data_IF_142059194862
#
_entry.id   IF_142059194862
#
_cell.length_a   1.000
_cell.length_b   1.000
_cell.length_c   1.000
_cell.angle_alpha   90.00
_cell.angle_beta   90.00
_cell.angle_gamma   90.00
#
_symmetry.space_group_name_H-M   'P 1'
#
loop_
_entity.id
_entity.type
_entity.pdbx_description
1 polymer ?
#
# COMPACT_ATOMS: atom_id res chain seq x y z
N UNK A 1 -60.33 -52.26 -58.28
CA UNK A 1 -59.77 -53.43 -57.97
C UNK A 1 -59.26 -53.15 -56.68
N UNK A 2 -59.44 -54.03 -55.28
CA UNK A 2 -58.75 -55.26 -54.46
C UNK A 2 -57.57 -54.88 -53.74
N UNK A 3 -57.34 -54.79 -52.55
CA UNK A 3 -58.25 -55.73 -51.85
C UNK A 3 -57.91 -55.56 -50.20
N UNK A 4 -58.79 -55.29 -49.49
CA UNK A 4 -59.28 -55.22 -47.91
C UNK A 4 -58.94 -56.70 -47.87
N UNK A 5 -58.90 -57.49 -46.80
CA UNK A 5 -58.32 -56.75 -45.37
C UNK A 5 -57.35 -57.00 -44.60
N UNK A 6 -56.59 -57.18 -43.36
CA UNK A 6 -57.39 -57.71 -42.10
C UNK A 6 -56.65 -57.19 -40.81
N UNK A 7 -56.95 -56.90 -39.41
CA UNK A 7 -56.30 -56.70 -38.28
C UNK A 7 -55.35 -57.60 -37.77
N UNK A 8 -54.55 -57.11 -36.89
CA UNK A 8 -54.05 -57.93 -35.69
C UNK A 8 -53.49 -56.87 -34.11
N UNK A 9 -54.35 -57.26 -33.06
CA UNK A 9 -54.15 -56.46 -31.83
C UNK A 9 -52.83 -57.27 -31.13
N UNK A 10 -51.96 -56.63 -30.19
CA UNK A 10 -51.69 -57.06 -28.82
C UNK A 10 -51.19 -55.99 -27.78
N UNK A 11 -51.84 -56.57 -26.96
CA UNK A 11 -51.62 -55.22 -25.94
C UNK A 11 -49.87 -55.33 -25.62
N UNK A 12 -49.23 -54.08 -24.62
CA UNK A 12 -48.13 -54.23 -23.46
C UNK A 12 -48.46 -52.82 -23.15
N UNK A 13 -48.96 -53.31 -21.54
CA UNK A 13 -48.93 -52.32 -20.67
C UNK A 13 -48.12 -51.23 -20.48
N UNK A 14 -48.36 -49.98 -19.61
CA UNK A 14 -47.42 -49.11 -18.99
C UNK A 14 -46.09 -49.47 -18.45
N UNK A 15 -45.32 -48.41 -18.96
CA UNK A 15 -44.00 -47.58 -17.82
C UNK A 15 -44.28 -46.13 -17.85
N UNK A 16 -44.27 -45.34 -17.20
CA UNK A 16 -43.75 -43.98 -16.62
C UNK A 16 -42.39 -44.21 -16.02
N UNK A 17 -41.54 -43.30 -16.68
CA UNK A 17 -40.60 -43.06 -15.90
C UNK A 17 -40.28 -41.33 -15.77
N UNK A 18 -40.52 -40.91 -14.50
CA UNK A 18 -39.89 -39.29 -14.08
C UNK A 18 -38.91 -39.07 -13.98
N UNK A 19 -38.18 -38.35 -14.86
CA UNK A 19 -36.72 -37.49 -14.52
C UNK A 19 -36.89 -36.33 -15.83
N UNK A 20 -36.26 -34.95 -15.79
CA UNK A 20 -36.26 -34.41 -14.45
C UNK A 20 -35.81 -32.71 -14.92
N UNK A 21 -36.54 -31.96 -13.92
CA UNK A 21 -36.41 -30.39 -14.57
C UNK A 21 -34.92 -29.85 -14.04
N UNK A 22 -33.87 -29.74 -15.05
CA UNK A 22 -32.98 -28.92 -14.81
C UNK A 22 -33.24 -27.75 -15.53
N UNK A 23 -32.87 -26.81 -13.91
CA UNK A 23 -32.99 -25.34 -14.33
C UNK A 23 -31.35 -25.06 -14.25
N UNK A 24 -31.59 -24.19 -15.45
CA UNK A 24 -30.36 -23.46 -15.91
C UNK A 24 -29.99 -22.53 -14.87
N UNK A 25 -29.29 -22.61 -13.87
CA UNK A 25 -28.83 -21.03 -13.50
C UNK A 25 -27.48 -20.19 -13.82
N UNK A 26 -28.26 -19.30 -14.66
CA UNK A 26 -27.65 -18.42 -15.34
C UNK A 26 -27.04 -17.59 -13.95
N UNK A 27 -25.84 -17.66 -13.25
CA UNK A 27 -25.85 -16.66 -12.08
C UNK A 27 -24.07 -16.33 -12.66
N UNK A 28 -23.57 -15.23 -13.28
CA UNK A 28 -22.71 -14.95 -13.23
C UNK A 28 -21.94 -14.58 -12.10
N UNK A 29 -20.36 -15.18 -12.12
CA UNK A 29 -19.57 -14.73 -11.19
C UNK A 29 -19.27 -13.08 -11.80
N UNK A 30 -19.40 -12.05 -10.45
CA UNK A 30 -18.62 -11.42 -10.71
C UNK A 30 -17.17 -11.62 -9.99
N UNK A 31 -16.28 -11.73 -11.08
CA UNK A 31 -14.89 -11.78 -10.76
C UNK A 31 -14.41 -10.24 -9.65
N UNK A 32 -14.82 -10.49 -8.20
CA UNK A 32 -14.42 -9.11 -7.60
C UNK A 32 -13.00 -9.13 -7.54
N UNK A 33 -12.12 -8.85 -7.97
CA UNK A 33 -10.66 -8.55 -8.29
C UNK A 33 -10.13 -8.14 -7.25
N UNK A 34 -10.22 -8.26 -6.14
CA UNK A 34 -9.41 -7.43 -4.79
C UNK A 34 -8.20 -6.76 -5.34
N UNK A 35 -8.51 -5.57 -5.67
CA UNK A 35 -6.84 -4.56 -6.14
C UNK A 35 -6.32 -4.58 -4.48
N UNK A 36 -4.96 -5.17 -4.64
CA UNK A 36 -3.67 -5.30 -4.12
C UNK A 36 -3.65 -4.05 -3.86
N UNK A 37 -3.98 -3.26 -3.20
CA UNK A 37 -3.33 -1.66 -2.78
C UNK A 37 -2.31 -1.87 -1.41
N UNK A 38 -0.90 -2.62 -2.19
CA UNK A 38 0.16 -2.42 -1.51
C UNK A 38 0.46 -1.26 -0.54
N UNK A 39 -0.20 -0.63 0.40
CA UNK A 39 0.17 0.31 0.93
C UNK A 39 -0.90 0.12 2.46
N UNK A 40 -0.04 0.87 3.10
CA UNK A 40 -0.41 0.75 4.80
C UNK A 40 -0.99 1.54 5.40
N UNK A 41 -1.97 1.28 5.61
CA UNK A 41 -3.24 2.79 5.57
C UNK A 41 -3.24 3.55 7.41
N UNK A 42 -2.34 4.23 7.90
CA UNK A 42 -2.11 4.50 9.00
C UNK A 42 -3.33 5.34 9.35
N UNK A 43 -4.30 5.02 10.11
CA UNK A 43 -5.65 5.83 10.17
C UNK A 43 -4.99 6.25 11.93
N UNK A 44 -4.75 8.18 11.62
CA UNK A 44 -4.23 8.77 12.86
C UNK A 44 -5.99 9.06 12.95
N UNK A 45 -6.20 9.19 14.28
CA UNK A 45 -7.26 9.18 15.55
C UNK A 45 -8.06 11.09 14.64
N UNK A 46 -9.12 10.45 13.72
CA UNK A 46 -10.13 11.22 13.79
C UNK A 46 -11.42 10.16 12.63
N UNK A 47 -12.48 10.55 12.56
CA UNK A 47 -13.47 9.80 11.94
C UNK A 47 -13.40 9.64 10.46
N UNK A 48 -13.97 8.00 10.05
CA UNK A 48 -13.22 7.21 8.91
C UNK A 48 -14.18 7.85 8.20
N UNK A 49 -13.16 9.12 7.59
CA UNK A 49 -13.56 9.74 6.39
C UNK A 49 -11.94 10.46 5.74
N UNK A 50 -11.04 10.51 7.06
CA UNK A 50 -10.09 10.55 6.25
C UNK A 50 -9.63 9.81 4.55
N UNK A 51 -9.28 10.87 3.96
CA UNK A 51 -8.79 10.32 2.48
C UNK A 51 -7.40 9.63 2.23
N UNK A 52 -7.03 9.34 1.26
CA UNK A 52 -5.87 8.79 0.89
C UNK A 52 -5.53 9.47 0.08
N UNK A 53 -3.74 9.51 -0.23
CA UNK A 53 -2.88 10.20 -0.95
C UNK A 53 -1.70 9.13 -1.16
N UNK A 54 -1.45 8.53 -2.36
CA UNK A 54 -0.45 7.47 -3.26
C UNK A 54 0.70 8.37 -3.66
N UNK A 55 1.72 8.12 -2.96
CA UNK A 55 2.97 8.93 -3.11
C UNK A 55 3.75 7.70 -4.08
N UNK A 56 4.62 8.19 -5.47
CA UNK A 56 5.68 7.45 -6.20
C UNK A 56 6.67 8.74 -6.54
N UNK A 57 7.90 8.54 -6.48
CA UNK A 57 7.97 7.00 -6.26
C UNK A 57 8.34 6.70 -4.46
N UNK A 58 8.52 5.66 -3.77
CA UNK A 58 8.22 5.89 -2.59
C UNK A 58 9.68 6.07 -2.07
N UNK A 59 10.66 6.18 -2.58
CA UNK A 59 11.94 6.43 -2.79
C UNK A 59 12.82 7.08 -3.31
N UNK A 60 13.72 8.03 -2.84
CA UNK A 60 14.62 8.78 -3.78
C UNK A 60 15.27 10.24 -3.24
N UNK A 61 16.04 10.84 -3.47
CA UNK A 61 16.82 11.71 -2.92
C UNK A 61 16.31 13.45 -2.38
N UNK A 62 16.46 14.05 -2.04
CA UNK A 62 16.34 15.47 -2.11
C UNK A 62 16.37 15.70 -3.14
N UNK A 63 14.98 16.83 -3.79
CA UNK A 63 15.17 17.04 -5.19
C UNK A 63 14.32 15.84 -5.94
N UNK A 64 13.54 14.94 -5.48
CA UNK A 64 12.96 14.16 -5.79
C UNK A 64 11.76 14.65 -6.28
N UNK A 65 11.55 14.46 -7.31
CA UNK A 65 9.96 15.00 -7.71
C UNK A 65 9.04 14.24 -7.81
N UNK A 66 8.24 14.06 -6.40
CA UNK A 66 7.03 13.03 -5.83
C UNK A 66 5.20 13.48 -6.85
N UNK A 67 5.17 12.27 -7.42
CA UNK A 67 3.78 12.17 -8.22
C UNK A 67 2.35 11.60 -6.83
N UNK A 68 1.67 12.85 -6.30
CA UNK A 68 0.77 12.65 -5.52
C UNK A 68 -0.48 12.15 -6.13
N UNK A 69 -0.88 11.01 -5.77
CA UNK A 69 -2.94 10.95 -6.25
C UNK A 69 -3.69 11.09 -4.94
N UNK A 70 -4.25 11.99 -4.59
CA UNK A 70 -5.47 12.44 -3.65
C UNK A 70 -6.59 11.58 -4.18
N UNK A 71 -7.72 11.06 -3.06
CA UNK A 71 -8.70 10.41 -3.27
C UNK A 71 -9.35 10.94 -1.72
N UNK A 72 -10.70 11.74 -2.05
CA UNK A 72 -11.78 11.34 -0.80
C UNK A 72 -11.16 12.91 -0.05
N UNK A 73 -10.96 13.85 -0.59
CA UNK A 73 -10.84 15.65 -0.31
C UNK A 73 -12.00 15.94 -0.12
N UNK A 74 -12.34 16.71 0.68
CA UNK A 74 -13.52 17.58 0.60
C UNK A 74 -13.40 18.71 -0.65
N UNK A 75 -14.53 18.64 -1.17
CA UNK A 75 -14.99 19.53 -2.43
C UNK A 75 -14.92 21.16 -1.81
N UNK A 76 -14.11 22.01 -2.78
CA UNK A 76 -14.21 23.29 -2.60
C UNK A 76 -13.26 23.82 -1.65
N UNK A 77 -12.81 23.26 -0.71
CA UNK A 77 -11.64 23.05 0.35
C UNK A 77 -10.39 23.79 0.35
N UNK A 78 -9.80 25.03 1.10
CA UNK A 78 -8.61 24.83 1.19
C UNK A 78 -8.25 23.97 1.86
N UNK A 79 -6.51 23.48 1.42
CA UNK A 79 -5.61 22.32 2.02
C UNK A 79 -4.00 22.99 2.03
N UNK A 80 -3.80 21.87 2.98
CA UNK A 80 -2.16 22.16 2.69
C UNK A 80 -1.71 20.56 2.72
N UNK A 81 -0.66 20.94 1.98
CA UNK A 81 0.52 19.65 1.70
C UNK A 81 1.30 19.84 2.52
N UNK A 82 1.45 18.68 3.03
CA UNK A 82 2.56 18.72 4.46
C UNK A 82 3.69 17.66 4.25
N UNK A 83 4.76 17.89 4.43
CA UNK A 83 5.93 16.54 4.57
C UNK A 83 6.26 16.71 6.25
N UNK A 84 6.60 15.23 6.74
CA UNK A 84 7.45 15.31 7.66
C UNK A 84 7.70 13.89 8.37
N UNK A 85 8.90 13.68 9.24
CA UNK A 85 8.50 12.42 10.03
C UNK A 85 8.26 12.41 11.35
N UNK A 86 7.47 11.33 11.63
CA UNK A 86 7.51 10.72 13.02
C UNK A 86 8.08 11.52 13.99
N UNK A 87 7.58 12.09 14.95
CA UNK A 87 7.98 12.79 16.05
C UNK A 87 9.07 14.32 15.34
N UNK A 88 9.82 14.28 14.32
CA UNK A 88 10.64 15.56 14.29
C UNK A 88 9.03 16.56 13.46
N UNK A 89 8.01 16.16 13.32
CA UNK A 89 7.05 17.52 12.64
C UNK A 89 6.54 17.13 11.61
N UNK A 90 5.93 17.69 10.70
CA UNK A 90 5.64 17.83 9.47
C UNK A 90 5.48 19.65 9.00
N UNK A 91 6.02 19.98 8.12
CA UNK A 91 6.09 21.42 7.56
C UNK A 91 5.23 21.40 6.02
N UNK A 92 4.92 22.64 6.15
CA UNK A 92 3.71 22.47 4.29
C UNK A 92 4.72 22.81 3.49
N UNK A 93 4.73 22.01 2.50
CA UNK A 93 5.64 21.76 1.04
C UNK A 93 4.65 22.40 0.06
N UNK A 94 3.21 22.89 0.31
CA UNK A 94 2.49 23.31 -0.77
C UNK A 94 1.10 23.55 -0.19
N UNK A 95 0.82 24.74 -0.47
CA UNK A 95 -1.02 24.98 -0.37
C UNK A 95 -1.60 25.00 -1.61
N UNK A 96 -2.97 25.08 -1.16
CA UNK A 96 -3.56 24.84 -2.78
C UNK A 96 -5.72 24.74 -2.11
N UNK A 97 -5.95 24.45 -3.01
CA UNK A 97 -7.96 24.42 -2.99
C UNK A 97 -8.01 23.27 -3.85
N UNK A 98 -9.06 22.60 -3.21
CA UNK A 98 -10.17 21.33 -4.40
C UNK A 98 -10.66 22.04 -5.60
N UNK A 99 -11.04 21.40 -6.09
CA UNK A 99 -12.54 21.75 -7.22
C UNK A 99 -14.09 21.02 -6.02
N UNK A 100 -14.85 21.32 -7.15
CA UNK A 100 -16.65 20.51 -6.76
C UNK A 100 -16.31 18.93 -6.75
N UNK A 101 -15.13 18.75 -7.60
CA UNK A 101 -14.85 17.07 -7.15
C UNK A 101 -13.71 16.44 -6.20
N UNK A 102 -13.19 17.64 -5.50
CA UNK A 102 -12.58 17.25 -3.89
C UNK A 102 -10.78 17.21 -4.87
N UNK A 103 -10.85 17.53 -6.42
CA UNK A 103 -9.09 17.58 -6.80
C UNK A 103 -8.88 18.41 -6.56
N UNK A 104 -7.15 18.78 -6.38
CA UNK A 104 -6.69 19.50 -6.23
C UNK A 104 -6.06 20.59 -7.46
N UNK A 105 -6.18 21.49 -7.85
CA UNK A 105 -6.05 22.35 -9.22
C UNK A 105 -6.79 21.45 -10.27
N UNK A 106 -7.75 20.76 -10.54
CA UNK A 106 -8.76 20.19 -11.25
C UNK A 106 -8.12 18.94 -11.63
N UNK A 107 -6.91 18.50 -11.13
CA UNK A 107 -5.75 17.48 -11.51
C UNK A 107 -6.18 16.06 -10.66
N UNK A 108 -6.20 14.76 -10.78
CA UNK A 108 -5.80 13.80 -10.43
C UNK A 108 -4.77 13.34 -9.86
N UNK A 109 -3.66 14.26 -9.68
CA UNK A 109 -2.32 14.24 -9.70
C UNK A 109 -1.83 15.84 -9.41
N UNK A 110 -1.18 15.21 -8.40
CA UNK A 110 -0.20 17.06 -7.47
C UNK A 110 1.07 16.25 -7.57
N UNK A 111 2.33 17.60 -8.15
CA UNK A 111 3.58 16.96 -7.75
C UNK A 111 4.00 17.71 -6.58
N UNK A 112 4.63 17.89 -5.91
CA UNK A 112 5.68 18.37 -5.09
C UNK A 112 7.27 17.54 -5.09
N UNK A 113 8.27 18.37 -4.86
CA UNK A 113 9.96 18.11 -4.73
C UNK A 113 9.82 17.79 -2.91
N UNK A 114 10.96 16.81 -3.36
CA UNK A 114 11.71 16.34 -1.95
C UNK A 114 12.12 17.68 -1.53
N UNK A 115 11.80 18.20 -0.41
CA UNK A 115 12.55 19.46 0.53
C UNK A 115 14.01 19.07 0.85
N UNK A 116 14.80 20.35 1.31
CA UNK A 116 16.27 20.17 1.50
C UNK A 116 16.38 19.74 2.60
N UNK A 117 15.66 20.21 3.48
CA UNK A 117 15.40 19.54 4.96
C UNK A 117 15.45 17.86 5.25
N UNK A 118 15.15 17.48 4.56
CA UNK A 118 14.62 15.79 4.52
C UNK A 118 16.29 15.15 4.76
N UNK A 119 16.15 14.40 5.67
CA UNK A 119 17.35 13.27 6.25
C UNK A 119 16.98 12.27 5.16
N UNK A 120 18.11 11.43 5.05
CA UNK A 120 18.03 9.88 4.67
C UNK A 120 17.80 9.21 6.06
N UNK A 121 17.63 9.14 7.21
CA UNK A 121 18.04 8.54 8.58
C UNK A 121 16.94 8.00 8.70
N UNK A 122 15.85 8.72 8.87
CA UNK A 122 14.50 8.19 8.88
C UNK A 122 13.03 8.25 7.71
N UNK A 123 12.02 7.65 7.88
CA UNK A 123 11.02 7.55 7.07
C UNK A 123 10.38 8.99 7.14
N UNK A 124 9.45 9.66 6.13
CA UNK A 124 8.46 10.93 5.87
C UNK A 124 7.32 10.28 5.26
N UNK A 125 6.47 10.90 5.99
CA UNK A 125 5.15 11.04 5.66
C UNK A 125 4.26 11.66 4.97
N UNK A 126 3.66 12.00 3.69
CA UNK A 126 3.00 12.64 3.29
C UNK A 126 1.70 13.17 3.60
N UNK A 127 1.25 14.34 3.80
CA UNK A 127 0.13 14.12 4.60
C UNK A 127 -0.90 15.43 3.73
N UNK A 128 -2.27 15.58 3.86
CA UNK A 128 -3.27 16.63 3.69
C UNK A 128 -3.68 17.06 4.62
N UNK A 129 -3.17 18.26 4.75
CA UNK A 129 -4.62 18.77 6.04
C UNK A 129 -5.37 20.12 5.41
N UNK A 130 -6.63 20.57 6.23
CA UNK A 130 -6.96 21.77 6.39
C UNK A 130 -6.19 23.16 7.00
N UNK A 131 -6.56 23.94 6.95
CA UNK A 131 -5.61 25.22 7.19
C UNK A 131 -5.83 25.15 8.67
N UNK A 132 -6.34 24.14 9.09
CA UNK A 132 -6.24 24.81 11.07
C UNK A 132 -5.57 22.75 11.61
N UNK A 133 -4.77 22.50 10.55
CA UNK A 133 -4.33 21.29 10.34
C UNK A 133 -4.82 19.66 11.02
N UNK A 134 -6.28 19.55 10.51
CA UNK A 134 -7.34 18.71 10.73
C UNK A 134 -6.44 17.96 9.80
N UNK A 135 -6.30 16.33 9.87
CA UNK A 135 -5.98 15.64 8.47
C UNK A 135 -6.76 15.54 7.22
N UNK A 136 -6.82 15.67 6.54
CA UNK A 136 -7.66 15.20 5.40
C UNK A 136 -7.37 14.22 4.05
N UNK A 137 -6.21 13.63 4.59
CA UNK A 137 -5.93 12.65 3.77
C UNK A 137 -4.01 12.31 4.34
N UNK A 138 -4.19 10.71 3.89
CA UNK A 138 -2.78 10.67 4.72
C UNK A 138 -1.61 9.82 3.73
N UNK A 139 -0.43 9.73 3.55
CA UNK A 139 -0.06 8.81 2.77
C UNK A 139 1.11 7.45 3.10
N UNK A 140 1.19 6.27 2.59
CA UNK A 140 2.31 5.35 2.65
C UNK A 140 3.73 6.20 2.94
N UNK A 141 4.94 5.67 4.23
CA UNK A 141 6.39 6.54 4.35
C UNK A 141 6.79 6.30 2.48
N UNK A 142 7.51 7.86 2.85
CA UNK A 142 8.24 8.34 1.86
C UNK A 142 9.61 7.78 2.37
N UNK A 143 10.71 7.28 1.44
CA UNK A 143 12.06 6.55 1.90
C UNK A 143 13.16 7.41 1.58
N UNK A 144 14.09 8.79 2.59
CA UNK A 144 14.70 9.47 1.79
C UNK A 144 16.17 8.74 1.29
N UNK A 145 16.34 8.75 0.56
CA UNK A 145 18.09 8.36 0.17
C UNK A 145 19.32 9.30 -0.05
N UNK A 146 20.27 8.87 0.15
CA UNK A 146 21.53 9.56 -0.09
C UNK A 146 21.63 9.14 -2.13
N UNK A 147 22.75 9.96 -2.82
CA UNK A 147 22.60 9.81 -4.02
C UNK A 147 23.36 8.67 -4.85
N UNK A 148 23.62 7.79 -3.92
CA UNK A 148 24.29 6.24 -4.26
C UNK A 148 22.72 5.38 -4.11
N UNK A 149 22.13 6.07 -3.70
CA UNK A 149 20.21 5.04 -3.72
C UNK A 149 20.19 3.98 -2.42
N UNK A 150 21.39 4.65 -1.10
CA UNK A 150 21.39 4.12 0.18
C UNK A 150 20.17 4.99 0.75
N UNK A 151 19.03 4.31 1.56
CA UNK A 151 18.91 4.92 2.99
C UNK A 151 19.69 4.37 4.30
N UNK A 152 19.54 4.95 5.14
CA UNK A 152 20.55 4.69 6.76
C UNK A 152 18.90 4.63 7.71
N UNK A 153 18.88 3.62 8.63
CA UNK A 153 17.89 3.56 9.48
C UNK A 153 18.72 3.03 11.23
N UNK A 154 18.29 3.54 12.38
CA UNK A 154 18.98 3.08 13.12
C UNK A 154 17.53 2.31 13.98
N UNK A 155 17.83 1.56 14.93
CA UNK A 155 17.01 0.59 15.40
C UNK A 155 17.43 -0.80 15.80
N UNK A 156 16.67 -1.44 16.70
CA UNK A 156 16.93 -2.89 17.23
C UNK A 156 16.73 -4.16 16.28
N UNK A 157 18.06 -4.49 15.71
CA UNK A 157 17.43 -5.83 15.49
C UNK A 157 17.17 -6.93 15.92
N UNK A 158 15.40 -7.56 15.19
CA UNK A 158 15.05 -8.33 16.37
C UNK A 158 15.08 -9.64 15.37
N UNK A 159 14.44 -10.88 15.68
CA UNK A 159 14.22 -12.36 15.35
C UNK A 159 12.95 -13.05 15.88
N UNK A 160 11.97 -13.19 15.12
CA UNK A 160 10.84 -13.72 15.88
C UNK A 160 10.95 -14.97 14.72
N UNK A 161 11.33 -14.82 13.94
CA UNK A 161 11.71 -16.50 12.88
C UNK A 161 13.33 -16.16 12.77
N UNK A 162 14.10 -17.51 12.58
CA UNK A 162 14.91 -17.06 12.17
C UNK A 162 15.46 -17.04 10.67
N UNK A 163 14.66 -16.90 9.88
CA UNK A 163 14.57 -16.41 8.38
C UNK A 163 13.48 -15.28 7.58
N UNK A 164 13.00 -14.65 9.14
CA UNK A 164 12.51 -13.38 9.15
C UNK A 164 13.09 -12.08 10.23
N UNK A 165 14.91 -11.68 9.66
CA UNK A 165 14.86 -10.89 10.72
C UNK A 165 14.25 -9.25 10.21
N UNK A 166 13.62 -8.98 11.48
CA UNK A 166 12.97 -6.83 11.50
C UNK A 166 14.01 -6.64 12.25
N UNK A 167 14.60 -5.16 11.49
CA UNK A 167 14.60 -3.61 12.74
C UNK A 167 13.46 -3.31 12.52
N UNK A 168 13.06 -2.98 14.32
CA UNK A 168 12.18 -1.77 14.84
C UNK A 168 13.07 -0.22 15.03
N UNK A 169 13.17 0.37 13.61
CA UNK A 169 13.53 1.66 14.16
C UNK A 169 13.40 2.82 15.20
N UNK A 170 13.97 3.42 15.63
CA UNK A 170 13.70 4.68 16.72
C UNK A 170 12.21 5.07 17.15
N UNK A 171 11.69 5.49 15.86
CA UNK A 171 10.53 6.15 15.33
C UNK A 171 9.50 4.97 15.99
N UNK A 172 9.55 3.29 15.82
CA UNK A 172 8.71 2.47 16.14
C UNK A 172 8.41 2.01 14.47
N UNK A 173 8.94 2.53 13.36
CA UNK A 173 8.97 1.50 12.45
C UNK A 173 10.03 -0.30 12.10
N UNK A 174 8.68 -0.71 11.49
CA UNK A 174 9.16 -2.09 11.11
C UNK A 174 9.74 -2.58 9.78
N UNK A 175 10.89 -2.40 9.84
CA UNK A 175 11.53 -2.99 8.55
C UNK A 175 11.68 -4.74 8.38
N UNK A 176 12.01 -5.01 7.03
CA UNK A 176 11.90 -6.88 6.88
C UNK A 176 13.47 -6.25 5.88
N UNK A 177 14.63 -7.37 6.91
CA UNK A 177 16.17 -7.14 6.77
C UNK A 177 16.29 -8.59 5.86
N UNK A 178 17.11 -8.37 4.55
CA UNK A 178 17.80 -9.02 3.46
C UNK A 178 19.18 -9.15 3.67
N UNK A 179 20.28 -9.75 2.89
CA UNK A 179 21.43 -9.38 2.71
C UNK A 179 22.60 -10.37 4.17
N UNK A 180 23.42 -10.19 4.15
CA UNK A 180 24.30 -10.90 4.97
C UNK A 180 23.93 -11.47 6.45
N UNK A 181 24.09 -12.33 6.58
CA UNK A 181 23.41 -12.79 8.35
C UNK A 181 24.50 -12.00 9.31
N UNK A 182 25.57 -11.58 8.91
CA UNK A 182 26.84 -11.40 9.25
C UNK A 182 26.80 -10.19 9.72
N UNK A 183 25.86 -9.51 8.99
CA UNK A 183 25.76 -7.70 9.35
C UNK A 183 24.08 -7.70 10.01
N UNK A 184 23.82 -8.57 10.48
CA UNK A 184 22.26 -8.87 10.98
C UNK A 184 22.51 -9.03 12.90
N UNK A 185 23.29 -8.71 13.11
CA UNK A 185 23.33 -9.34 15.00
C UNK A 185 22.30 -8.73 15.79
N UNK A 186 21.80 -9.47 16.41
CA UNK A 186 20.50 -9.37 17.24
C UNK A 186 20.74 -7.83 18.07
N UNK A 187 19.55 -7.84 18.78
CA UNK A 187 19.36 -7.26 20.37
C UNK A 187 20.21 -6.62 20.69
N UNK A 188 20.59 -5.83 19.64
CA UNK A 188 21.72 -4.52 20.18
C UNK A 188 21.04 -3.21 19.26
N UNK A 189 20.89 -1.97 19.34
CA UNK A 189 20.85 -0.72 18.74
C UNK A 189 21.84 -0.79 17.56
N UNK A 190 21.64 -0.81 15.94
CA UNK A 190 22.70 -0.79 15.21
C UNK A 190 21.72 0.66 14.19
N UNK A 191 23.07 0.94 13.51
CA UNK A 191 22.86 2.31 12.46
C UNK A 191 23.15 1.26 11.03
N UNK A 192 21.92 0.87 9.99
CA UNK A 192 22.17 -0.13 9.16
C UNK A 192 22.09 0.94 7.90
N UNK A 193 22.98 0.72 6.82
CA UNK A 193 22.76 1.16 5.10
C UNK A 193 22.49 0.11 3.96
N UNK A 194 21.56 0.58 3.41
CA UNK A 194 21.18 -0.66 2.49
C UNK A 194 20.26 -0.06 1.51
N UNK A 195 19.61 -0.73 0.14
CA UNK A 195 18.75 -0.46 -0.45
C UNK A 195 17.34 -0.57 -0.24
N UNK A 196 16.30 0.07 -0.56
CA UNK A 196 15.10 -0.78 -0.64
C UNK A 196 14.98 -1.74 -1.75
N UNK A 197 14.00 -2.80 -0.99
CA UNK A 197 14.33 -4.27 -2.20
C UNK A 197 12.91 -4.44 -2.58
N UNK A 198 12.66 -5.28 -3.29
CA UNK A 198 11.12 -5.62 -3.30
C UNK A 198 10.45 -6.36 -2.12
N UNK A 199 9.58 -6.57 -1.49
CA UNK A 199 8.63 -7.18 -0.58
C UNK A 199 9.25 -8.56 -0.43
N UNK A 200 9.91 -8.37 1.08
CA UNK A 200 10.27 -10.14 1.42
C UNK A 200 8.80 -10.93 1.63
N UNK A 201 9.00 -12.24 1.60
CA UNK A 201 8.17 -13.43 2.28
C UNK A 201 7.45 -13.34 3.55
N UNK A 202 8.13 -12.57 4.42
CA UNK A 202 7.92 -12.72 5.90
C UNK A 202 6.41 -11.45 6.16
N UNK A 203 6.51 -10.32 5.42
CA UNK A 203 6.00 -9.21 6.23
C UNK A 203 5.73 -8.11 5.26
N UNK A 204 4.30 -7.56 5.09
CA UNK A 204 4.19 -6.70 3.82
C UNK A 204 4.54 -5.36 4.46
N UNK A 205 5.91 -5.33 4.85
CA UNK A 205 6.79 -3.81 5.14
C UNK A 205 7.56 -3.40 4.24
N UNK A 206 7.90 -2.67 4.19
CA UNK A 206 9.47 -2.15 3.54
C UNK A 206 10.53 -3.50 3.51
N UNK A 207 10.96 -3.29 2.53
CA UNK A 207 12.21 -4.57 2.88
C UNK A 207 13.34 -3.64 2.61
N UNK A 208 14.86 -3.93 3.84
CA UNK A 208 16.00 -3.05 3.38
C UNK A 208 16.87 -4.10 3.00
N UNK A 209 17.76 -4.08 2.02
CA UNK A 209 18.66 -5.03 1.57
C UNK A 209 19.81 -4.20 2.36
N UNK A 210 20.32 -5.04 3.01
CA UNK A 210 21.82 -4.10 4.29
C UNK A 210 22.97 -4.77 3.67
N UNK A 211 23.93 -3.52 3.71
CA UNK A 211 25.22 -3.60 2.77
C UNK A 211 25.98 -3.32 3.72
N UNK A 212 25.61 -2.52 5.05
CA UNK A 212 26.82 -2.09 6.06
C UNK A 212 26.01 -2.53 7.66
N UNK A 213 26.64 -2.87 8.15
CA UNK A 213 25.74 -2.27 9.78
C UNK A 213 27.17 -1.75 10.68
N UNK A 214 26.80 -1.10 11.53
CA UNK A 214 27.53 -0.58 12.46
C UNK A 214 26.94 -0.12 13.89
N UNK A 215 27.63 -0.07 14.67
CA UNK A 215 26.80 0.23 16.16
C UNK A 215 26.61 1.93 15.81
N UNK A 216 26.09 2.60 16.37
CA UNK A 216 25.85 4.07 17.03
C UNK A 216 27.80 4.81 17.39
N UNK A 217 27.58 5.71 16.61
CA UNK A 217 28.92 6.60 17.47
C UNK A 217 29.16 7.08 18.62
N UNK A 218 29.76 6.89 19.41
CA UNK A 218 29.64 7.15 20.86
C UNK A 218 29.81 8.59 21.34
#
# INVERSE_FOLDING_TARGET
>A
MSTSPTARTRDRRLALPTLALTFALLGGALDLSAQHTSGHLVVLGGEATAGSVSVSPRHGVVGTELKLVPKGLPANAAVQIMMGALRDGFEVVQTASTDDGGRIRRQDTVRIVVPDWVKNDRPYLVMITDPSYNPLAAADMFHPTSADGMLQRRGTITYQDPTCPMLTAEGGEIYFLVGDPSLLPAGKDWILKGWVAQPGRCVNVTTIHVTNAGPPPE
#
